data_IF_136618278290
#
_entry.id   IF_136618278290
#
_cell.length_a   1.000
_cell.length_b   1.000
_cell.length_c   1.000
_cell.angle_alpha   90.00
_cell.angle_beta   90.00
_cell.angle_gamma   90.00
#
_symmetry.space_group_name_H-M   'P 1'
#
loop_
_entity.id
_entity.type
_entity.pdbx_description
1 polymer ?
#
# COMPACT_ATOMS: atom_id res chain seq x y z
N UNK A 1 -7.68 12.31 0.79
CA UNK A 1 -8.95 12.00 1.77
C UNK A 1 -8.92 10.20 2.26
N UNK A 2 -9.67 9.96 1.27
CA UNK A 2 -10.58 8.49 1.56
C UNK A 2 -8.97 7.44 1.72
N UNK A 3 -8.13 7.26 1.06
CA UNK A 3 -7.04 6.50 0.94
C UNK A 3 -5.87 6.17 1.86
N UNK A 4 -5.93 7.39 2.49
CA UNK A 4 -4.99 7.35 3.85
C UNK A 4 -5.87 6.93 4.94
N UNK A 5 -6.97 7.23 5.23
CA UNK A 5 -8.04 6.31 6.48
C UNK A 5 -8.14 5.19 6.06
N UNK A 6 -7.99 4.45 4.86
CA UNK A 6 -8.29 3.22 4.17
C UNK A 6 -7.23 2.31 4.41
N UNK A 7 -6.11 2.88 4.39
CA UNK A 7 -4.65 2.42 4.53
C UNK A 7 -4.78 2.23 6.31
N UNK A 8 -4.70 3.56 6.75
CA UNK A 8 -4.73 3.89 8.29
C UNK A 8 -5.73 2.22 9.44
N UNK A 9 -6.66 2.60 8.78
CA UNK A 9 -7.63 1.36 9.02
C UNK A 9 -7.16 -0.14 8.89
N UNK A 10 -6.59 -0.13 7.87
CA UNK A 10 -5.92 -1.55 7.91
C UNK A 10 -4.95 -2.21 8.20
N UNK A 11 -4.10 -1.39 8.08
CA UNK A 11 -3.11 -1.24 9.19
C UNK A 11 -3.30 -1.73 10.70
N UNK A 12 -4.07 -0.69 11.12
CA UNK A 12 -4.58 -0.66 12.69
C UNK A 12 -5.42 -1.94 13.09
N UNK A 13 -5.72 -2.95 11.92
CA UNK A 13 -6.37 -4.43 12.09
C UNK A 13 -5.53 -5.18 12.46
N UNK A 14 -4.38 -5.30 11.30
CA UNK A 14 -3.41 -5.92 11.37
C UNK A 14 -2.72 -6.21 12.90
N UNK A 15 -2.34 -4.74 13.45
CA UNK A 15 -1.65 -4.54 14.73
C UNK A 15 -2.39 -5.12 15.89
N UNK A 16 -3.78 -4.76 15.80
CA UNK A 16 -4.93 -5.21 16.56
C UNK A 16 -4.83 -6.73 16.75
N UNK A 17 -4.65 -7.45 15.82
CA UNK A 17 -5.13 -9.01 15.30
C UNK A 17 -3.94 -9.32 15.70
N UNK A 18 -2.32 -9.21 15.37
CA UNK A 18 -1.54 -9.31 16.20
C UNK A 18 -1.10 -9.55 17.16
N UNK A 19 -1.87 -8.73 18.00
CA UNK A 19 -1.81 -8.94 19.55
C UNK A 19 -2.57 -9.93 20.17
N UNK A 20 -3.94 -9.91 19.73
CA UNK A 20 -4.53 -10.72 20.65
C UNK A 20 -4.88 -12.20 19.67
N UNK A 21 -4.41 -12.49 18.57
CA UNK A 21 -4.87 -13.73 17.78
C UNK A 21 -3.85 -14.69 18.06
N UNK A 22 -3.80 -16.45 17.93
CA UNK A 22 -3.40 -17.04 17.73
C UNK A 22 -2.50 -16.87 16.53
N UNK A 23 -1.15 -17.49 16.20
CA UNK A 23 -0.56 -17.33 15.24
C UNK A 23 -1.09 -17.57 13.97
N UNK A 24 -1.86 -18.71 13.64
CA UNK A 24 -2.77 -19.15 12.59
C UNK A 24 -3.92 -17.58 12.56
N UNK A 25 -4.63 -17.36 13.30
CA UNK A 25 -5.47 -16.34 13.19
C UNK A 25 -4.62 -15.06 12.99
N UNK A 26 -3.86 -14.76 12.97
CA UNK A 26 -2.46 -13.71 12.98
C UNK A 26 -2.07 -13.60 10.87
N UNK A 27 -1.78 -14.96 11.01
CA UNK A 27 -1.14 -15.51 9.64
C UNK A 27 -2.62 -15.04 8.46
N UNK A 28 -3.95 -15.75 8.85
CA UNK A 28 -4.97 -15.38 7.93
C UNK A 28 -5.73 -13.89 7.63
N UNK A 29 -5.43 -13.29 9.29
CA UNK A 29 -6.12 -11.73 9.22
C UNK A 29 -4.80 -10.66 8.33
N UNK A 30 -3.53 -11.15 8.90
CA UNK A 30 -2.48 -10.86 8.01
C UNK A 30 -2.81 -10.59 6.36
N UNK A 31 -2.71 -11.52 6.01
CA UNK A 31 -2.91 -12.03 4.22
C UNK A 31 -4.03 -11.05 4.10
N UNK A 32 -5.38 -11.72 5.17
CA UNK A 32 -6.27 -11.08 4.36
C UNK A 32 -6.43 -9.22 4.44
N UNK A 33 -5.50 -8.60 5.16
CA UNK A 33 -5.13 -7.13 5.61
C UNK A 33 -4.67 -6.69 4.64
N UNK A 34 -3.58 -7.38 4.07
CA UNK A 34 -2.21 -7.17 2.96
C UNK A 34 -3.26 -7.11 1.61
N UNK A 35 -4.19 -7.95 1.47
CA UNK A 35 -4.56 -8.31 0.10
C UNK A 35 -5.44 -6.40 -0.06
N UNK A 36 -6.16 -6.44 1.14
CA UNK A 36 -7.59 -5.09 1.30
C UNK A 36 -6.33 -3.71 1.20
N UNK A 37 -5.28 -3.84 1.61
CA UNK A 37 -4.50 -2.16 1.56
C UNK A 37 -4.04 -2.48 0.08
N UNK A 38 -3.34 -3.44 -0.92
CA UNK A 38 -3.40 -3.77 -2.05
C UNK A 38 -4.32 -2.88 -2.90
N UNK A 39 -5.68 -3.79 -2.44
CA UNK A 39 -6.97 -2.93 -2.93
C UNK A 39 -7.10 -0.95 -3.06
N UNK A 40 -6.76 -1.05 -2.06
CA UNK A 40 -7.07 0.54 -1.30
C UNK A 40 -5.87 1.56 -2.31
N UNK A 41 -4.56 1.06 -2.04
CA UNK A 41 -3.59 1.13 -3.05
C UNK A 41 -3.83 1.30 -4.32
N UNK A 42 -4.31 0.33 -5.12
CA UNK A 42 -4.70 0.38 -6.50
C UNK A 42 -5.29 1.81 -6.98
N UNK A 43 -6.37 1.65 -6.26
CA UNK A 43 -8.20 2.70 -6.31
C UNK A 43 -7.34 4.32 -6.02
N UNK A 44 -6.45 4.13 -5.11
CA UNK A 44 -5.62 5.73 -5.02
C UNK A 44 -4.84 5.84 -6.28
N UNK A 45 -3.86 4.59 -6.58
CA UNK A 45 -2.93 5.04 -8.18
C UNK A 45 -3.74 4.80 -9.13
N UNK A 46 -5.26 4.76 -9.34
CA UNK A 46 -6.04 4.93 -10.43
C UNK A 46 -6.55 6.38 -10.10
N UNK A 47 -7.12 6.79 -9.07
CA UNK A 47 -7.23 8.23 -8.94
C UNK A 47 -6.27 9.19 -9.54
N UNK A 48 -5.04 8.45 -9.28
CA UNK A 48 -3.78 9.49 -10.13
C UNK A 48 -3.56 8.91 -11.02
N UNK A 49 -4.30 9.21 -11.83
CA UNK A 49 -3.25 8.76 -13.35
C UNK A 49 -3.09 9.61 -13.88
N UNK A 50 -2.18 9.43 -15.18
CA UNK A 50 -0.59 10.11 -15.29
C UNK A 50 -1.49 10.78 -16.68
N UNK A 51 -1.02 11.59 -17.02
CA UNK A 51 -1.44 12.35 -19.10
C UNK A 51 -0.59 11.36 -19.25
N UNK A 52 -0.98 12.01 -20.88
CA UNK A 52 0.21 11.19 -21.62
C UNK A 52 1.68 11.96 -21.53
N UNK A 53 1.53 12.93 -20.91
CA UNK A 53 2.47 13.58 -20.98
C UNK A 53 3.31 13.37 -19.71
N UNK A 54 3.02 12.45 -18.94
CA UNK A 54 3.40 11.77 -17.86
C UNK A 54 2.98 12.55 -16.35
N UNK A 55 1.78 14.18 -16.73
CA UNK A 55 1.91 14.63 -15.48
C UNK A 55 0.34 13.97 -14.75
N UNK A 56 0.67 13.86 -13.86
CA UNK A 56 -0.61 13.46 -12.50
C UNK A 56 -1.40 14.58 -12.50
N UNK A 57 -2.66 13.96 -12.83
CA UNK A 57 -4.53 15.26 -13.01
C UNK A 57 -4.78 15.58 -12.06
N UNK A 58 -4.20 14.85 -10.36
CA UNK A 58 -4.21 15.36 -9.07
C UNK A 58 -3.02 16.19 -8.60
N UNK A 59 -1.98 15.99 -8.79
CA UNK A 59 -0.98 16.73 -8.16
C UNK A 59 -0.94 17.93 -9.24
N UNK A 60 -1.49 18.20 -10.12
CA UNK A 60 -1.33 18.83 -11.43
C UNK A 60 0.66 19.47 -11.66
N UNK A 61 0.69 18.27 -11.57
CA UNK A 61 2.60 18.52 -11.94
C UNK A 61 3.17 17.23 -12.90
N UNK A 62 4.19 17.19 -12.49
CA UNK A 62 5.05 16.34 -13.60
C UNK A 62 5.12 14.81 -12.08
N UNK A 63 5.18 14.92 -11.22
CA UNK A 63 5.33 14.65 -9.87
C UNK A 63 4.40 13.97 -9.29
N UNK A 64 4.33 12.30 -9.24
CA UNK A 64 2.92 12.25 -8.36
C UNK A 64 3.88 11.83 -7.09
N UNK A 65 2.62 12.25 -6.21
CA UNK A 65 3.29 12.32 -4.34
C UNK A 65 3.08 10.83 -4.13
N UNK A 66 2.00 10.54 -4.12
CA UNK A 66 1.40 9.36 -3.87
C UNK A 66 2.42 8.52 -4.81
N UNK A 67 2.47 8.26 -6.05
CA UNK A 67 3.51 7.29 -6.65
C UNK A 67 4.64 7.13 -6.27
N UNK A 68 5.52 8.18 -6.24
CA UNK A 68 6.85 8.48 -4.78
C UNK A 68 7.05 8.03 -4.10
N UNK A 69 5.81 8.17 -2.63
CA UNK A 69 5.48 7.82 -1.68
C UNK A 69 5.71 6.11 -1.52
N UNK A 70 4.59 5.65 -2.59
CA UNK A 70 4.79 4.07 -2.68
C UNK A 70 5.92 3.50 -3.36
N UNK A 71 6.99 4.02 -3.99
CA UNK A 71 8.44 3.88 -4.89
C UNK A 71 8.96 3.69 -3.32
N UNK A 72 9.38 4.71 -2.86
CA UNK A 72 9.41 4.92 -1.54
C UNK A 72 9.64 4.06 -0.50
N UNK A 73 8.72 3.66 -0.21
CA UNK A 73 8.20 2.17 0.64
C UNK A 73 8.55 1.24 0.10
N UNK A 74 8.64 0.99 -1.01
CA UNK A 74 9.29 -0.68 -1.57
C UNK A 74 10.75 -0.25 -1.81
N UNK A 75 11.29 0.84 -1.83
CA UNK A 75 12.77 0.63 -1.53
C UNK A 75 13.37 -0.19 -0.50
N UNK A 76 13.46 -0.38 0.62
CA UNK A 76 13.71 -1.41 1.31
C UNK A 76 13.29 -2.78 0.72
N UNK A 77 12.47 -3.32 -0.10
CA UNK A 77 12.36 -4.85 -0.53
C UNK A 77 12.48 -4.93 -1.99
N UNK A 78 13.16 -3.93 -2.55
CA UNK A 78 13.80 -3.83 -3.67
C UNK A 78 15.00 -4.50 -3.64
N UNK A 79 15.76 -3.97 -3.02
CA UNK A 79 17.46 -4.32 -2.64
C UNK A 79 17.28 -5.60 -1.87
N UNK A 80 16.11 -6.41 -1.32
CA UNK A 80 16.61 -7.84 -0.81
C UNK A 80 16.59 -8.58 -1.92
N UNK A 81 17.89 -9.45 -2.13
CA UNK A 81 17.99 -10.59 -2.60
C UNK A 81 17.18 -11.34 -3.03
N UNK A 82 16.83 -12.08 -4.22
CA UNK A 82 15.53 -13.00 -4.30
C UNK A 82 16.14 -14.05 -3.75
N UNK A 83 15.44 -14.37 -2.34
CA UNK A 83 15.24 -15.97 -1.41
C UNK A 83 15.40 -16.86 -2.83
N UNK A 84 16.69 -17.42 -2.73
CA UNK A 84 16.62 -18.65 -3.75
C UNK A 84 16.12 -18.93 -3.00
N UNK A 85 15.11 -20.28 -3.97
CA UNK A 85 14.19 -21.34 -3.52
C UNK A 85 14.96 -22.10 -4.99
#
# INVERSE_FOLDING_TARGET
MALDTDVRRHLAMVLTGTQCGSDDQVAALARMETHRLIGAVIAGLRNHHLTQDGACSVCCGQFCTLRSEISNCLLPIRDLPPSGG
#
